data_IF_526083385526
#
_entry.id   IF_526083385526
#
_cell.length_a   1.000
_cell.length_b   1.000
_cell.length_c   1.000
_cell.angle_alpha   90.00
_cell.angle_beta   90.00
_cell.angle_gamma   90.00
#
_symmetry.space_group_name_H-M   'P 1'
#
loop_
_entity.id
_entity.type
_entity.pdbx_description
1 polymer ?
#
# COMPACT_ATOMS: atom_id res chain seq x y z
N UNK A 1 -2.13 17.46 14.57
CA UNK A 1 -2.00 16.23 15.67
C UNK A 1 -1.74 15.44 15.01
N UNK A 2 -1.14 13.87 15.08
CA UNK A 2 -1.27 12.90 14.37
C UNK A 2 -2.66 12.15 14.98
N UNK A 3 -3.03 11.94 13.65
CA UNK A 3 -4.48 10.65 14.20
C UNK A 3 -3.63 9.73 14.52
N UNK A 4 -3.76 9.20 15.87
CA UNK A 4 -3.82 8.29 16.54
C UNK A 4 -4.50 6.84 16.02
N UNK A 5 -3.37 5.52 14.72
CA UNK A 5 -4.19 4.70 14.53
C UNK A 5 -4.85 3.86 15.26
N UNK A 6 -6.01 3.56 15.89
CA UNK A 6 -6.91 2.40 16.76
C UNK A 6 -6.76 1.19 15.84
N UNK A 7 -6.87 0.31 16.65
CA UNK A 7 -6.95 -0.73 16.29
C UNK A 7 -5.98 -2.14 16.88
N UNK A 8 -6.35 -3.37 17.23
CA UNK A 8 -6.03 -4.71 17.70
C UNK A 8 -4.96 -4.93 16.96
N UNK A 9 -3.91 -5.51 17.64
CA UNK A 9 -2.82 -6.56 16.81
C UNK A 9 -3.28 -7.74 16.61
N UNK A 10 -3.26 -8.38 15.59
CA UNK A 10 -3.42 -9.57 15.15
C UNK A 10 -2.89 -11.12 16.58
N UNK A 11 -3.35 -11.77 16.26
CA UNK A 11 -2.29 -12.74 17.37
C UNK A 11 -1.18 -13.43 16.42
N UNK A 12 -0.30 -13.28 16.88
CA UNK A 12 0.82 -14.05 16.47
C UNK A 12 1.83 -14.26 17.31
N UNK A 13 2.54 -15.57 16.97
CA UNK A 13 3.45 -15.83 17.84
C UNK A 13 4.69 -15.26 17.96
N UNK A 14 5.28 -14.52 16.73
CA UNK A 14 6.46 -13.43 16.56
C UNK A 14 6.89 -14.24 14.83
N UNK A 15 8.10 -13.42 14.83
CA UNK A 15 8.66 -14.06 13.50
C UNK A 15 9.71 -12.96 12.90
N UNK A 16 10.61 -13.78 12.02
CA UNK A 16 12.40 -12.96 12.35
C UNK A 16 11.93 -12.16 10.69
N UNK A 17 10.30 -12.22 9.76
CA UNK A 17 10.91 -11.37 9.38
C UNK A 17 9.74 -9.96 9.20
N UNK A 18 9.93 -9.22 10.13
CA UNK A 18 9.20 -8.40 10.62
C UNK A 18 10.16 -6.86 10.31
N UNK A 19 9.36 -5.58 11.31
CA UNK A 19 10.20 -4.33 11.26
C UNK A 19 11.49 -4.44 11.56
N UNK A 20 12.72 -3.54 10.73
CA UNK A 20 13.68 -3.78 10.98
C UNK A 20 13.88 -1.82 11.12
N UNK A 21 15.40 -1.41 11.16
CA UNK A 21 15.73 -0.66 11.89
C UNK A 21 15.18 0.51 10.72
N UNK A 22 15.25 0.24 9.44
CA UNK A 22 14.39 1.25 8.86
C UNK A 22 13.01 1.89 9.03
N UNK A 23 12.14 1.06 10.00
CA UNK A 23 11.11 1.17 10.36
C UNK A 23 10.71 1.88 11.40
N UNK A 24 12.14 2.45 11.80
CA UNK A 24 12.15 3.21 12.77
C UNK A 24 12.55 4.63 12.66
N UNK A 25 13.71 4.57 11.69
CA UNK A 25 14.50 5.91 11.31
C UNK A 25 14.05 6.57 10.05
N UNK A 26 13.28 5.78 9.03
CA UNK A 26 13.18 6.24 7.68
C UNK A 26 11.29 6.30 7.61
N UNK A 27 10.88 5.12 7.96
CA UNK A 27 9.63 5.18 7.54
C UNK A 27 9.04 3.62 7.96
N UNK A 28 7.67 3.77 8.23
CA UNK A 28 6.79 2.21 7.75
C UNK A 28 5.36 2.60 7.67
N UNK A 29 5.14 1.21 7.88
CA UNK A 29 3.51 1.09 7.17
C UNK A 29 2.71 0.42 7.96
N UNK A 30 1.19 1.00 8.14
CA UNK A 30 0.20 0.51 9.07
C UNK A 30 -1.01 0.27 8.33
N UNK A 31 -1.40 -1.24 8.19
CA UNK A 31 -2.91 -1.58 7.42
C UNK A 31 -3.90 -1.85 8.72
N UNK A 32 -5.07 -1.01 8.53
CA UNK A 32 -5.84 -1.00 8.88
C UNK A 32 -7.13 -1.83 8.65
N UNK A 33 -7.98 -2.69 9.13
CA UNK A 33 -9.41 -3.09 8.71
C UNK A 33 -10.23 -3.70 10.09
N UNK A 34 -11.28 -3.83 9.22
CA UNK A 34 -12.77 -4.49 10.44
C UNK A 34 -13.15 -5.25 9.78
N UNK A 35 -12.59 -6.64 11.12
CA UNK A 35 -12.91 -8.30 10.09
C UNK A 35 -14.22 -8.53 11.51
N UNK A 36 -15.79 -8.64 10.57
CA UNK A 36 -16.51 -9.69 11.28
C UNK A 36 -16.36 -10.62 12.43
N UNK A 37 -15.48 -11.33 12.51
CA UNK A 37 -14.92 -12.20 12.98
C UNK A 37 -13.97 -12.97 13.38
N UNK A 38 -12.89 -13.13 14.55
CA UNK A 38 -11.44 -13.58 14.57
C UNK A 38 -11.91 -15.13 13.47
N UNK A 39 -10.80 -15.08 12.66
CA UNK A 39 -10.06 -15.82 12.16
C UNK A 39 -8.83 -16.07 11.36
N UNK A 40 -8.35 -17.18 10.73
CA UNK A 40 -6.69 -17.14 10.51
C UNK A 40 -6.19 -16.65 8.61
N UNK A 41 -5.37 -15.53 9.24
CA UNK A 41 -4.72 -15.02 7.80
C UNK A 41 -3.49 -15.46 7.51
N UNK A 42 -2.92 -15.38 7.03
CA UNK A 42 -1.28 -15.66 5.79
C UNK A 42 -0.58 -14.08 6.31
N UNK A 43 0.50 -14.10 7.20
CA UNK A 43 1.00 -12.90 7.15
C UNK A 43 2.19 -12.75 5.90
N UNK A 44 2.34 -11.59 5.36
CA UNK A 44 3.09 -11.37 4.15
C UNK A 44 4.21 -10.96 4.10
N UNK A 45 5.12 -11.57 5.60
CA UNK A 45 6.28 -11.81 5.89
C UNK A 45 6.01 -12.99 6.38
N UNK A 46 5.57 -14.48 6.31
CA UNK A 46 5.26 -15.65 6.20
C UNK A 46 4.96 -15.44 7.73
N UNK A 47 4.68 -16.86 7.55
CA UNK A 47 3.51 -17.80 9.22
C UNK A 47 1.87 -17.23 9.05
N UNK A 48 1.48 -17.90 9.82
CA UNK A 48 -0.15 -17.42 10.18
C UNK A 48 -0.63 -16.67 11.38
N UNK A 49 -1.42 -16.06 11.20
CA UNK A 49 -2.15 -14.81 12.23
C UNK A 49 -3.33 -14.63 12.54
N UNK A 50 -3.70 -14.83 13.38
CA UNK A 50 -5.69 -14.89 13.83
C UNK A 50 -6.47 -13.25 13.89
N UNK A 51 -6.38 -12.81 12.98
CA UNK A 51 -7.32 -11.49 12.99
C UNK A 51 -8.36 -11.51 13.96
N UNK A 52 -8.00 -10.59 14.61
CA UNK A 52 -9.02 -9.88 16.23
C UNK A 52 -10.55 -9.70 15.28
N UNK A 53 -11.87 -9.99 15.99
CA UNK A 53 -13.09 -9.42 15.78
C UNK A 53 -12.91 -7.75 16.02
N UNK A 54 -13.62 -7.34 14.77
CA UNK A 54 -13.49 -5.27 15.25
C UNK A 54 -12.46 -4.78 14.43
N UNK A 55 -11.52 -4.09 14.70
CA UNK A 55 -10.67 -3.21 14.38
C UNK A 55 -9.24 -4.14 14.42
N UNK A 56 -8.65 -4.50 13.38
CA UNK A 56 -7.18 -4.93 13.40
C UNK A 56 -6.14 -4.01 12.94
N UNK A 57 -5.11 -3.57 13.62
CA UNK A 57 -4.16 -2.96 13.27
C UNK A 57 -2.54 -3.81 13.12
N UNK A 58 -2.20 -3.59 11.65
CA UNK A 58 -0.63 -4.43 11.62
C UNK A 58 -0.37 -3.44 11.40
N UNK A 59 1.37 -3.19 11.82
CA UNK A 59 2.39 -2.49 11.20
C UNK A 59 3.39 -3.15 10.11
N UNK A 60 3.96 -3.10 9.07
CA UNK A 60 4.38 -3.17 8.20
C UNK A 60 5.66 -2.64 7.51
N UNK A 61 6.65 -3.56 7.06
CA UNK A 61 7.75 -2.52 6.65
C UNK A 61 7.71 -1.95 5.26
N UNK A 62 6.91 -2.51 4.43
CA UNK A 62 6.72 -1.79 2.64
C UNK A 62 5.38 -1.55 2.87
N UNK A 63 4.73 -0.44 1.89
CA UNK A 63 3.37 -0.56 1.49
C UNK A 63 2.98 -1.59 0.41
N UNK A 64 3.80 -2.88 -0.03
CA UNK A 64 3.65 -4.19 -0.99
C UNK A 64 2.58 -4.65 -0.37
N UNK A 65 3.21 -5.06 1.16
CA UNK A 65 2.61 -5.86 2.11
C UNK A 65 1.65 -5.55 2.24
N UNK A 66 1.05 -4.34 2.38
CA UNK A 66 -0.39 -4.03 2.51
C UNK A 66 -1.41 -4.51 1.63
N UNK A 67 -0.68 -4.12 0.31
CA UNK A 67 -1.21 -4.12 -0.75
C UNK A 67 -1.72 -5.72 -1.02
N UNK A 68 -0.46 -6.59 -0.86
CA UNK A 68 -0.73 -7.93 -0.88
C UNK A 68 -1.64 -8.29 -0.15
N UNK A 69 -2.15 -8.03 1.04
CA UNK A 69 -3.05 -8.48 2.47
C UNK A 69 -4.39 -8.13 1.95
N UNK A 70 -3.86 -6.53 1.46
CA UNK A 70 -5.57 -6.42 1.02
C UNK A 70 -6.34 -6.96 0.04
N UNK A 71 -5.51 -6.92 -0.93
CA UNK A 71 -6.07 -7.33 -2.35
C UNK A 71 -6.50 -8.82 -2.39
N UNK A 72 -5.30 -9.63 -1.90
CA UNK A 72 -5.55 -11.27 -2.22
C UNK A 72 -6.00 -12.36 -0.78
N UNK A 73 -5.86 -11.40 0.14
CA UNK A 73 -6.29 -12.36 1.58
C UNK A 73 -7.82 -11.51 1.85
N UNK A 74 -7.83 -10.10 2.14
CA UNK A 74 -9.02 -9.47 2.55
C UNK A 74 -10.18 -9.46 1.74
N UNK A 75 -9.95 -9.00 0.26
CA UNK A 75 -10.86 -8.56 -0.33
C UNK A 75 -11.56 -10.09 -1.25
N UNK A 76 -10.03 -10.73 -1.72
CA UNK A 76 -10.76 -11.31 -2.38
C UNK A 76 -11.04 -13.09 -1.91
N UNK A 77 -10.49 -13.67 -0.72
CA UNK A 77 -11.00 -14.71 0.59
C UNK A 77 -11.83 -14.24 1.83
N UNK A 78 -11.74 -12.87 2.03
CA UNK A 78 -12.79 -12.70 3.73
C UNK A 78 -13.57 -11.78 2.88
N UNK A 79 -13.97 -10.70 1.92
CA UNK A 79 -14.44 -10.02 1.57
C UNK A 79 -15.18 -8.73 2.20
N UNK A 80 -13.45 -8.36 2.85
CA UNK A 80 -13.26 -7.39 3.99
C UNK A 80 -12.65 -6.29 2.91
N UNK A 81 -13.08 -5.09 2.43
CA UNK A 81 -13.22 -4.29 1.20
C UNK A 81 -12.67 -2.75 2.33
N UNK A 82 -12.86 -2.98 3.54
CA UNK A 82 -12.66 -1.40 4.07
C UNK A 82 -11.44 -0.99 4.50
N UNK A 83 -10.06 -1.41 4.19
CA UNK A 83 -8.50 -1.44 4.74
C UNK A 83 -8.33 -0.45 4.32
N UNK A 84 -7.32 0.39 5.15
CA UNK A 84 -6.60 1.08 5.05
C UNK A 84 -5.49 1.29 5.38
N UNK A 85 -4.40 1.97 4.48
CA UNK A 85 -3.06 2.06 4.48
C UNK A 85 -2.78 3.35 4.45
N UNK A 86 -1.79 3.34 5.64
CA UNK A 86 -1.39 4.36 6.23
C UNK A 86 0.80 4.18 6.11
N UNK A 87 1.30 5.72 5.72
CA UNK A 87 2.86 5.37 5.89
C UNK A 87 2.85 6.23 7.24
N UNK A 88 4.01 6.09 7.98
CA UNK A 88 3.96 6.78 9.30
C UNK A 88 5.89 6.99 9.23
N UNK A 89 5.89 8.36 9.41
CA UNK A 89 6.87 9.24 8.89
C UNK A 89 7.77 8.85 10.67
N UNK A 90 9.10 8.87 10.90
CA UNK A 90 9.78 9.40 11.86
C UNK A 90 9.57 10.23 12.72
N UNK A 91 8.98 11.65 12.58
CA UNK A 91 8.68 12.26 13.57
C UNK A 91 7.12 12.28 14.04
N UNK A 92 6.43 10.67 13.56
CA UNK A 92 5.20 10.87 14.32
C UNK A 92 4.00 10.63 13.09
N UNK A 93 4.37 11.85 11.86
CA UNK A 93 3.54 11.74 11.03
C UNK A 93 2.83 11.15 10.25
N UNK A 94 1.65 11.12 10.09
CA UNK A 94 1.37 9.35 9.35
C UNK A 94 0.17 9.95 8.23
N UNK A 95 0.39 9.60 7.10
CA UNK A 95 -0.61 10.32 6.13
C UNK A 95 -1.10 8.78 5.32
N UNK A 96 -2.36 8.96 5.24
CA UNK A 96 -3.43 7.99 4.64
C UNK A 96 -3.07 7.70 3.14
N UNK A 97 -2.25 6.91 2.80
CA UNK A 97 -2.06 6.57 1.02
C UNK A 97 -2.78 5.98 -0.01
N UNK A 98 -3.69 4.44 0.84
CA UNK A 98 -4.68 4.02 0.08
C UNK A 98 -5.72 3.47 1.20
N UNK A 99 -7.17 3.37 0.44
CA UNK A 99 -7.12 3.94 -1.07
C UNK A 99 -7.46 5.89 -0.70
N UNK A 100 -6.35 6.32 -1.90
CA UNK A 100 -6.43 8.14 -1.69
C UNK A 100 -7.02 8.65 -1.62
N UNK A 101 -7.92 8.38 -2.46
CA UNK A 101 -9.45 9.47 -2.17
C UNK A 101 -10.30 8.75 -2.40
N UNK A 102 -10.12 7.95 -0.87
CA UNK A 102 -11.29 6.96 -0.48
C UNK A 102 -11.83 5.95 -1.36
N UNK A 103 -11.60 6.03 -2.76
CA UNK A 103 -12.52 4.97 -4.05
C UNK A 103 -11.48 4.12 -3.91
N UNK A 104 -11.36 2.62 -3.95
CA UNK A 104 -10.25 1.71 -4.79
C UNK A 104 -9.52 2.20 -6.18
N UNK A 105 -8.54 2.22 -6.49
CA UNK A 105 -7.80 2.76 -7.59
C UNK A 105 -8.40 2.17 -8.70
N UNK A 106 -9.25 0.82 -8.67
CA UNK A 106 -9.34 0.08 -9.70
C UNK A 106 -11.10 0.55 -10.13
N UNK A 107 -11.75 1.33 -9.15
CA UNK A 107 -12.87 1.78 -9.84
C UNK A 107 -12.42 3.46 -10.43
N UNK A 108 -13.31 4.12 -11.33
CA UNK A 108 -13.32 5.27 -11.81
C UNK A 108 -13.69 6.09 -10.55
N UNK A 109 -13.04 7.60 -10.46
CA UNK A 109 -13.68 8.37 -9.79
C UNK A 109 -13.29 9.42 -10.44
N UNK A 110 -14.47 10.43 -10.18
CA UNK A 110 -14.02 12.01 -11.22
C UNK A 110 -12.99 12.97 -10.47
N UNK A 111 -12.38 14.15 -11.06
CA UNK A 111 -11.38 14.91 -10.41
C UNK A 111 -10.01 14.11 -10.43
N UNK A 112 -9.54 12.83 -11.15
CA UNK A 112 -8.02 12.48 -11.24
C UNK A 112 -7.48 13.03 -12.55
N UNK A 113 -6.86 13.54 -12.21
CA UNK A 113 -5.84 14.27 -13.68
C UNK A 113 -4.74 12.96 -14.24
N UNK A 114 -4.92 12.86 -15.65
CA UNK A 114 -4.06 12.32 -16.39
C UNK A 114 -2.61 12.81 -16.44
N UNK A 115 -1.97 11.33 -15.48
CA UNK A 115 -0.72 11.96 -15.31
C UNK A 115 0.22 10.82 -15.93
N UNK A 116 1.48 11.45 -15.79
CA UNK A 116 2.39 10.79 -16.92
C UNK A 116 1.77 10.21 -17.86
N UNK A 117 0.56 10.55 -19.11
CA UNK A 117 0.08 10.38 -20.16
C UNK A 117 0.81 10.96 -21.05
N UNK A 118 1.43 10.59 -22.06
CA UNK A 118 1.81 11.11 -23.52
C UNK A 118 0.59 10.61 -24.59
N UNK A 119 0.19 12.01 -24.74
CA UNK A 119 -0.69 11.80 -26.44
C UNK A 119 -0.57 10.93 -27.55
N UNK A 120 0.09 9.47 -27.51
CA UNK A 120 0.74 8.87 -28.43
C UNK A 120 0.55 7.50 -28.33
N UNK A 121 0.15 6.95 -29.53
CA UNK A 121 0.84 5.13 -29.22
C UNK A 121 1.96 4.61 -28.50
N UNK A 122 1.99 3.68 -28.06
CA UNK A 122 3.37 2.89 -27.79
C UNK A 122 4.72 2.47 -28.56
N UNK A 123 4.16 2.42 -29.97
CA UNK A 123 5.52 1.98 -31.15
C UNK A 123 5.44 3.59 -32.00
N UNK A 124 4.92 4.62 -31.48
CA UNK A 124 5.53 5.79 -32.05
C UNK A 124 6.36 6.75 -30.94
N UNK A 125 7.07 6.27 -29.97
CA UNK A 125 7.90 6.19 -28.90
C UNK A 125 9.17 6.38 -30.41
N UNK A 126 10.12 7.74 -29.99
CA UNK A 126 11.19 8.40 -30.96
C UNK A 126 12.62 6.94 -31.05
N UNK A 127 13.19 7.20 -31.75
CA UNK A 127 14.19 6.22 -31.86
C UNK A 127 14.86 6.81 -30.68
N UNK A 128 16.15 6.25 -30.12
CA UNK A 128 16.69 6.73 -28.92
C UNK A 128 17.93 7.42 -29.30
N UNK A 129 18.52 7.05 -30.68
CA UNK A 129 19.42 7.61 -31.36
C UNK A 129 18.92 9.24 -31.98
N UNK A 130 17.74 9.80 -31.90
CA UNK A 130 16.87 10.85 -32.36
C UNK A 130 16.97 11.58 -31.21
N UNK A 131 17.23 11.06 -29.78
CA UNK A 131 17.51 12.16 -28.46
C UNK A 131 18.45 11.81 -28.01
N UNK A 132 19.82 11.54 -28.51
CA UNK A 132 21.36 11.70 -28.56
C UNK A 132 21.55 12.85 -27.48
N UNK A 133 21.88 12.97 -26.59
CA UNK A 133 22.02 13.98 -25.29
C UNK A 133 21.46 15.05 -25.41
N UNK A 134 19.98 14.89 -25.57
CA UNK A 134 19.05 15.62 -25.12
C UNK A 134 18.77 15.52 -23.77
N UNK A 135 18.89 14.62 -22.62
CA UNK A 135 18.92 14.80 -21.00
C UNK A 135 16.96 13.95 -21.36
N UNK A 136 15.97 13.57 -22.41
CA UNK A 136 14.92 13.12 -22.44
C UNK A 136 15.14 11.77 -22.63
N UNK A 137 13.85 10.92 -22.09
CA UNK A 137 14.18 9.37 -22.50
C UNK A 137 13.22 9.38 -23.64
N UNK A 138 13.13 8.76 -24.35
CA UNK A 138 12.06 8.30 -25.64
C UNK A 138 10.66 8.47 -25.39
N UNK A 139 10.37 7.54 -23.91
CA UNK A 139 8.93 7.71 -23.46
C UNK A 139 8.43 8.75 -22.86
N UNK A 140 9.42 9.73 -22.36
CA UNK A 140 8.89 11.21 -22.27
C UNK A 140 9.11 11.74 -22.91
N UNK A 141 9.32 11.66 -24.04
CA UNK A 141 9.65 12.62 -25.37
C UNK A 141 8.01 13.12 -25.56
N UNK A 142 7.60 14.69 -26.00
CA UNK A 142 7.03 14.99 -26.11
C UNK A 142 6.25 14.29 -27.35
#
# INVERSE_FOLDING_TARGET
MAETLEGQTPIFGGGTGGLLTKAEREEKYVITWTSPKEQVFEMPTGGSAIMRQGKNKLEIARKEYGIALGGQQLRAKFKINDYKIYRVYPNGETQMIHPADGVFPEKVNQGRPKVRYVDRNIGSNPSPAKLKFSGVQPYDAP
#
